data_IF_783541137870
#
_entry.id   IF_783541137870
#
_cell.length_a   1.000
_cell.length_b   1.000
_cell.length_c   1.000
_cell.angle_alpha   90.00
_cell.angle_beta   90.00
_cell.angle_gamma   90.00
#
_symmetry.space_group_name_H-M   'P 1'
#
loop_
_entity.id
_entity.type
_entity.pdbx_description
1 polymer ?
#
# COMPACT_ATOMS: atom_id res chain seq x y z
N UNK A 1 -6.43 -21.37 3.85
CA UNK A 1 -6.25 -20.14 3.69
C UNK A 1 -4.69 -19.70 2.80
N UNK A 2 -4.55 -20.20 1.58
CA UNK A 2 -4.36 -20.10 0.53
C UNK A 2 -4.33 -18.90 0.42
N UNK A 3 -5.42 -18.24 0.17
CA UNK A 3 -5.81 -16.75 -0.38
C UNK A 3 -5.66 -15.49 0.47
N UNK A 4 -5.44 -16.02 1.99
CA UNK A 4 -5.17 -14.43 2.94
C UNK A 4 -3.46 -14.06 2.66
N UNK A 5 -2.47 -15.46 2.49
CA UNK A 5 -1.36 -15.27 2.30
C UNK A 5 -1.09 -14.90 1.16
N UNK A 6 -1.99 -14.93 0.25
CA UNK A 6 -1.54 -14.33 -1.80
C UNK A 6 -2.12 -13.18 -1.59
N UNK A 7 -3.15 -12.70 -0.96
CA UNK A 7 -3.42 -11.01 -0.63
C UNK A 7 -2.31 -10.31 -0.02
N UNK A 8 -2.02 -10.63 1.21
CA UNK A 8 -0.64 -10.12 1.49
C UNK A 8 0.27 -10.24 0.65
N UNK A 9 0.76 -11.25 0.19
CA UNK A 9 1.86 -11.34 -0.90
C UNK A 9 1.56 -10.19 -1.72
N UNK A 10 0.63 -10.16 -2.80
CA UNK A 10 0.40 -9.05 -3.54
C UNK A 10 0.56 -7.43 -3.19
N UNK A 11 -0.76 -7.70 -1.80
CA UNK A 11 -0.39 -5.82 -0.97
C UNK A 11 1.27 -5.31 -0.98
N UNK A 12 2.53 -6.48 -0.63
CA UNK A 12 4.01 -6.54 -0.34
C UNK A 12 4.34 -6.23 -1.43
N UNK A 13 3.65 -6.60 -2.54
CA UNK A 13 4.89 -6.67 -4.00
C UNK A 13 3.83 -5.23 -4.88
N UNK A 14 2.80 -4.92 -4.52
CA UNK A 14 2.77 -3.63 -5.23
C UNK A 14 3.40 -2.37 -4.35
N UNK A 15 2.84 -2.31 -3.19
CA UNK A 15 4.07 -1.75 -1.85
C UNK A 15 4.98 -1.26 -2.65
N UNK A 16 5.88 -2.90 -2.56
CA UNK A 16 7.21 -2.27 -3.38
C UNK A 16 7.55 -1.53 -4.72
N UNK A 17 6.94 -2.10 -5.45
CA UNK A 17 6.48 -1.02 -6.69
C UNK A 17 6.29 0.12 -6.62
N UNK A 18 5.57 0.51 -5.97
CA UNK A 18 4.85 2.29 -5.15
C UNK A 18 6.71 2.76 -4.88
N UNK A 19 6.99 2.05 -3.85
CA UNK A 19 8.30 2.38 -3.10
C UNK A 19 9.78 2.53 -4.13
N UNK A 20 9.63 1.56 -5.11
CA UNK A 20 10.87 1.61 -6.54
C UNK A 20 10.51 2.96 -6.88
N UNK A 21 9.33 3.20 -7.35
CA UNK A 21 8.93 4.54 -8.25
C UNK A 21 9.23 5.48 -7.32
N UNK A 22 9.00 5.79 -6.25
CA UNK A 22 9.07 6.79 -5.29
C UNK A 22 10.63 7.43 -5.27
N UNK A 23 11.63 5.97 -5.01
CA UNK A 23 13.03 5.97 -4.90
C UNK A 23 13.82 6.45 -6.49
N UNK A 24 13.30 6.11 -7.55
CA UNK A 24 13.80 6.36 -8.36
C UNK A 24 13.42 8.00 -8.89
N UNK A 25 12.28 8.14 -8.68
CA UNK A 25 12.25 9.92 -8.49
C UNK A 25 13.28 10.72 -7.51
N UNK A 26 12.89 10.11 -6.21
CA UNK A 26 14.03 10.89 -5.37
C UNK A 26 15.60 10.80 -5.72
N UNK A 27 15.90 10.09 -6.79
CA UNK A 27 17.38 9.89 -7.23
C UNK A 27 17.61 11.37 -8.34
N UNK A 28 16.55 11.60 -8.73
CA UNK A 28 16.87 12.54 -10.27
C UNK A 28 15.85 14.02 -9.36
N UNK A 29 15.35 14.02 -8.09
CA UNK A 29 14.01 15.05 -8.29
C UNK A 29 15.39 16.22 -7.56
N UNK A 30 14.60 17.49 -7.87
CA UNK A 30 15.49 18.53 -7.02
C UNK A 30 15.09 18.68 -5.36
N UNK A 31 15.97 19.45 -4.49
CA UNK A 31 15.18 19.10 -3.45
C UNK A 31 14.04 19.30 -2.62
N UNK A 32 12.97 20.22 -3.19
CA UNK A 32 12.02 20.45 -2.99
C UNK A 32 10.95 19.60 -3.02
N UNK A 33 11.50 19.18 -4.30
CA UNK A 33 10.31 17.89 -4.52
C UNK A 33 10.72 16.42 -3.80
N UNK A 34 11.66 16.21 -3.46
CA UNK A 34 12.19 15.13 -2.47
C UNK A 34 11.23 14.97 -0.94
N UNK A 35 11.51 16.61 -0.30
CA UNK A 35 9.85 16.36 0.90
C UNK A 35 8.88 16.02 0.09
N UNK A 36 8.34 15.90 -0.69
CA UNK A 36 7.00 15.34 -1.05
C UNK A 36 6.77 14.16 -1.78
N UNK A 37 8.03 13.58 -2.33
CA UNK A 37 8.33 12.28 -1.90
C UNK A 37 8.46 11.60 -1.23
N UNK A 38 9.10 12.03 -0.09
CA UNK A 38 9.25 11.24 1.40
C UNK A 38 8.22 10.88 1.80
N UNK A 39 7.10 12.49 2.08
CA UNK A 39 5.72 12.56 2.75
C UNK A 39 4.76 11.43 2.08
N UNK A 40 5.03 10.77 0.83
CA UNK A 40 4.12 9.85 -0.40
C UNK A 40 4.93 8.82 0.24
N UNK A 41 5.90 8.12 0.25
CA UNK A 41 6.92 7.19 1.10
C UNK A 41 6.14 6.85 2.41
N UNK A 42 6.43 7.76 3.13
CA UNK A 42 5.70 7.65 4.52
C UNK A 42 4.05 6.70 4.56
N UNK A 43 3.15 7.36 3.25
CA UNK A 43 1.62 7.77 3.43
C UNK A 43 1.66 5.58 3.12
N UNK A 44 2.25 5.60 1.71
CA UNK A 44 2.62 4.02 1.64
C UNK A 44 3.23 3.19 2.47
N UNK A 45 3.88 3.20 3.48
CA UNK A 45 4.53 2.67 4.64
C UNK A 45 3.31 2.51 5.42
N UNK A 46 2.48 3.31 5.81
CA UNK A 46 1.35 3.57 6.71
C UNK A 46 0.20 2.99 6.32
N UNK A 47 -0.25 3.00 4.34
CA UNK A 47 -1.13 2.00 4.17
C UNK A 47 -0.58 0.53 3.82
N UNK A 48 0.77 -0.08 3.54
CA UNK A 48 0.84 -1.20 4.08
C UNK A 48 0.58 -1.74 5.33
N UNK A 49 1.03 -1.08 6.40
CA UNK A 49 0.90 -1.17 7.75
C UNK A 49 -0.50 -1.71 8.28
N UNK A 50 -1.80 -1.00 8.06
CA UNK A 50 -2.55 -0.69 8.81
C UNK A 50 -3.29 -1.91 7.68
N UNK A 51 -3.07 -1.89 6.06
CA UNK A 51 -3.82 -2.90 5.64
C UNK A 51 -3.47 -4.82 6.06
N UNK A 52 -2.18 -4.57 5.95
CA UNK A 52 -1.71 -6.08 6.88
C UNK A 52 -2.19 -6.16 8.05
N UNK A 53 -2.14 -4.93 8.71
CA UNK A 53 -3.10 -5.51 10.27
C UNK A 53 -4.21 -5.47 10.38
N UNK A 54 -5.17 -4.81 9.44
CA UNK A 54 -6.65 -5.28 8.63
C UNK A 54 -6.87 -6.66 8.98
N UNK A 55 -5.67 -7.13 7.79
CA UNK A 55 -6.08 -8.48 7.09
C UNK A 55 -5.71 -9.17 8.52
N UNK A 56 -4.99 -9.44 9.08
CA UNK A 56 -4.32 -10.18 10.55
C UNK A 56 -5.48 -10.28 11.54
N UNK A 57 -5.69 -8.99 11.55
CA UNK A 57 -6.78 -8.61 13.03
C UNK A 57 -8.44 -10.04 12.48
N UNK A 58 -8.63 -9.37 11.61
CA UNK A 58 -9.78 -9.88 10.27
C UNK A 58 -9.29 -11.64 10.46
N UNK A 59 -8.67 -12.04 10.16
CA UNK A 59 -7.95 -13.01 9.94
C UNK A 59 -8.03 -14.36 11.39
N UNK A 60 -7.76 -13.57 12.01
CA UNK A 60 -7.94 -13.94 13.50
C UNK A 60 -9.87 -14.36 13.96
N UNK A 61 -10.64 -13.06 13.58
CA UNK A 61 -11.75 -13.54 13.72
C UNK A 61 -12.67 -14.46 12.99
N UNK A 62 -12.01 -14.80 11.98
CA UNK A 62 -12.48 -16.06 11.22
C UNK A 62 -12.39 -17.38 11.75
N UNK A 63 -11.37 -17.77 12.44
CA UNK A 63 -11.03 -18.89 13.80
C UNK A 63 -12.31 -18.27 14.75
N UNK A 64 -12.69 -17.19 15.06
CA UNK A 64 -14.03 -17.33 15.91
C UNK A 64 -15.26 -17.02 15.35
N UNK A 65 -15.48 -17.74 14.18
CA UNK A 65 -16.53 -17.94 13.12
C UNK A 65 -17.51 -16.77 12.57
N UNK A 66 -16.56 -15.91 12.37
CA UNK A 66 -17.23 -14.62 12.38
C UNK A 66 -16.93 -14.57 10.43
N UNK A 67 -17.62 -14.30 9.64
CA UNK A 67 -17.66 -14.10 7.85
C UNK A 67 -16.56 -12.86 7.99
N UNK A 68 -15.69 -13.09 7.16
CA UNK A 68 -14.85 -11.60 6.83
C UNK A 68 -14.48 -11.55 5.48
N UNK A 69 -15.17 -9.92 5.19
CA UNK A 69 -14.76 -9.49 3.71
C UNK A 69 -13.67 -9.07 3.22
N UNK A 70 -12.71 -9.73 2.85
CA UNK A 70 -11.19 -9.57 2.28
C UNK A 70 -11.54 -8.79 1.09
N UNK A 71 -11.88 -9.01 0.43
CA UNK A 71 -12.59 -8.60 -0.99
C UNK A 71 -12.67 -6.81 -0.48
N UNK A 72 -13.23 -6.53 0.18
CA UNK A 72 -13.36 -5.20 0.98
C UNK A 72 -11.97 -4.42 1.07
N UNK A 73 -11.50 -5.11 1.95
CA UNK A 73 -10.17 -4.45 2.62
C UNK A 73 -8.88 -4.73 0.93
N UNK A 74 -9.24 -5.58 0.15
CA UNK A 74 -8.21 -5.45 -1.14
C UNK A 74 -8.83 -4.08 -1.74
N UNK A 75 -10.02 -4.16 -2.10
CA UNK A 75 -10.58 -2.76 -2.84
C UNK A 75 -10.13 -1.57 -2.07
N UNK A 76 -10.31 -1.13 -0.88
CA UNK A 76 -9.90 -0.62 -0.09
C UNK A 76 -8.39 -0.05 -0.71
N UNK A 77 -7.06 -1.45 -0.18
CA UNK A 77 -6.23 -1.22 -0.70
C UNK A 77 -5.25 -0.96 -2.14
N UNK A 78 -6.21 -1.30 -2.91
CA UNK A 78 -6.54 -0.74 -4.18
C UNK A 78 -6.52 0.87 -5.11
N UNK A 79 -8.19 1.06 -4.45
CA UNK A 79 -8.33 2.37 -4.32
C UNK A 79 -7.17 3.17 -3.83
N UNK A 80 -7.07 3.35 -2.67
CA UNK A 80 -5.58 3.98 -2.15
C UNK A 80 -4.14 3.62 -2.68
N UNK A 81 -3.84 2.87 -3.12
CA UNK A 81 -2.92 2.20 -4.26
C UNK A 81 -2.67 3.36 -5.57
N UNK A 82 -4.32 3.50 -5.74
CA UNK A 82 -4.41 4.11 -7.46
C UNK A 82 -4.08 5.53 -6.57
N UNK A 83 -4.65 6.00 -5.85
CA UNK A 83 -4.10 7.67 -5.61
C UNK A 83 -3.05 8.10 -5.08
N UNK A 84 -2.09 6.55 -4.56
CA UNK A 84 -0.41 7.52 -4.15
C UNK A 84 0.34 7.38 -5.51
N UNK A 85 -0.04 6.26 -6.46
CA UNK A 85 0.36 6.23 -8.32
C UNK A 85 -0.02 7.79 -8.41
N UNK A 86 -1.04 8.26 -8.78
CA UNK A 86 -1.50 9.11 -9.36
C UNK A 86 -0.47 10.47 -8.56
N UNK A 87 -0.23 10.83 -7.46
CA UNK A 87 0.04 11.59 -6.63
C UNK A 87 1.75 11.44 -7.38
N UNK A 88 2.40 10.33 -6.85
CA UNK A 88 4.04 10.19 -7.57
C UNK A 88 3.86 10.33 -9.28
N UNK A 89 2.70 10.31 -9.62
CA UNK A 89 3.16 10.54 -11.37
C UNK A 89 2.53 12.21 -11.01
N UNK A 90 2.11 12.89 -10.46
CA UNK A 90 1.89 14.46 -11.03
C UNK A 90 3.11 15.00 -10.08
N UNK A 91 4.26 14.50 -9.68
CA UNK A 91 5.10 15.17 -9.28
C UNK A 91 6.36 15.23 -10.78
N UNK A 92 6.03 14.53 -11.38
CA UNK A 92 7.01 14.51 -12.53
C UNK A 92 6.76 16.28 -13.65
N UNK A 93 5.35 16.77 -13.75
CA UNK A 93 4.73 17.70 -14.34
C UNK A 93 4.72 18.87 -13.41
#
# INVERSE_FOLDING_TARGET
MASVRDLKKDIKHMVKHLLNECYTQLTYSEPISKERILDIISDILILEQETISKISKKSYKIKVSQKVDFQKIANEFYDEAIELAERINSLEE
#
